data_IF_319326079685
#
_entry.id   IF_319326079685
#
_cell.length_a   1.000
_cell.length_b   1.000
_cell.length_c   1.000
_cell.angle_alpha   90.00
_cell.angle_beta   90.00
_cell.angle_gamma   90.00
#
_symmetry.space_group_name_H-M   'P 1'
#
loop_
_entity.id
_entity.type
_entity.pdbx_description
1 polymer ?
#
# COMPACT_ATOMS: atom_id res chain seq x y z
N UNK A 1 -1.66 36.37 6.18
CA UNK A 1 -1.87 34.96 4.89
C UNK A 1 -3.22 34.57 5.01
N UNK A 2 -4.13 34.59 4.22
CA UNK A 2 -5.48 33.98 4.29
C UNK A 2 -5.45 32.33 4.20
N UNK A 3 -6.59 32.26 5.40
CA UNK A 3 -6.48 30.85 5.69
C UNK A 3 -8.00 30.37 5.00
N UNK A 4 -8.47 30.72 4.23
CA UNK A 4 -9.85 30.73 3.73
C UNK A 4 -10.25 30.50 1.87
N UNK A 5 -9.12 29.73 1.12
CA UNK A 5 -9.72 29.22 -0.29
C UNK A 5 -8.97 28.01 -0.40
N UNK A 6 -8.93 27.00 0.27
CA UNK A 6 -8.52 25.62 0.09
C UNK A 6 -9.22 24.97 0.68
N UNK A 7 -10.12 24.44 -0.07
CA UNK A 7 -11.03 23.17 -0.51
C UNK A 7 -12.33 22.77 0.29
N UNK A 8 -13.19 23.80 -0.18
CA UNK A 8 -14.61 23.94 -0.25
C UNK A 8 -14.88 23.17 -1.20
N UNK A 9 -15.75 22.01 -0.70
CA UNK A 9 -16.32 20.73 -1.87
C UNK A 9 -17.87 21.37 -1.96
N UNK A 10 -17.50 22.09 -3.72
CA UNK A 10 -19.09 22.03 -4.29
C UNK A 10 -19.66 20.92 -4.89
N UNK A 11 -19.04 19.83 -5.31
CA UNK A 11 -19.21 18.40 -5.69
C UNK A 11 -18.95 17.50 -4.65
N UNK A 12 -20.14 16.50 -4.49
CA UNK A 12 -20.22 15.10 -3.56
C UNK A 12 -19.04 14.56 -4.13
N UNK A 13 -17.69 14.72 -4.73
CA UNK A 13 -16.83 13.41 -3.98
C UNK A 13 -15.89 13.71 -3.36
N UNK A 14 -15.73 12.71 -2.57
CA UNK A 14 -14.40 13.09 -1.82
C UNK A 14 -12.86 13.39 -2.48
N UNK A 15 -12.24 14.57 -1.87
CA UNK A 15 -10.96 14.97 -2.86
C UNK A 15 -9.26 14.18 -1.68
N UNK A 16 -9.78 13.25 -2.25
CA UNK A 16 -8.36 12.17 -1.64
C UNK A 16 -7.49 12.98 -2.33
N UNK A 17 -6.18 13.19 -1.50
CA UNK A 17 -4.66 13.49 -2.47
C UNK A 17 -4.40 13.02 -3.19
N UNK A 18 -4.44 11.59 -3.75
CA UNK A 18 -4.78 11.08 -4.85
C UNK A 18 -5.50 11.57 -6.43
N UNK A 19 -6.43 12.40 -6.05
CA UNK A 19 -7.18 13.20 -6.89
C UNK A 19 -6.35 14.49 -7.03
N UNK A 20 -5.69 14.85 -6.28
CA UNK A 20 -4.66 16.00 -6.35
C UNK A 20 -3.66 15.93 -6.84
N UNK A 21 -2.99 15.31 -6.50
CA UNK A 21 -1.21 14.83 -6.62
C UNK A 21 -0.75 14.09 -7.64
N UNK A 22 0.17 14.64 -8.89
CA UNK A 22 0.57 13.60 -9.64
C UNK A 22 1.07 12.15 -9.46
N UNK A 23 1.38 11.92 -8.27
CA UNK A 23 2.13 10.65 -7.71
C UNK A 23 2.07 10.93 -6.23
N UNK A 24 1.96 9.71 -5.21
CA UNK A 24 2.12 9.51 -4.27
C UNK A 24 3.97 10.20 -4.12
N UNK A 25 4.69 9.93 -4.58
CA UNK A 25 5.78 10.89 -4.19
C UNK A 25 5.77 12.02 -4.40
N UNK A 26 5.27 13.24 -4.55
CA UNK A 26 4.42 14.33 -5.10
C UNK A 26 3.87 14.68 -3.87
N UNK A 27 2.92 13.79 -3.49
CA UNK A 27 2.59 13.92 -2.22
C UNK A 27 3.50 13.69 -1.08
N UNK A 28 3.92 13.04 -0.86
CA UNK A 28 5.26 12.30 0.15
C UNK A 28 5.71 13.85 0.28
N UNK A 29 6.55 13.99 -0.67
CA UNK A 29 7.59 15.28 -0.95
C UNK A 29 6.19 16.95 0.03
N UNK A 30 5.33 17.12 -0.39
CA UNK A 30 4.12 17.78 0.22
C UNK A 30 4.16 18.06 1.44
N UNK A 31 3.78 16.91 2.01
CA UNK A 31 4.38 16.28 3.37
C UNK A 31 5.10 16.44 4.12
N UNK A 32 6.22 16.33 3.92
CA UNK A 32 7.41 16.04 4.27
C UNK A 32 8.15 17.57 4.64
N UNK A 33 7.99 18.67 3.76
CA UNK A 33 8.18 19.90 4.07
C UNK A 33 7.76 20.86 4.82
N UNK A 34 6.43 20.21 4.98
CA UNK A 34 5.63 20.86 6.27
C UNK A 34 5.82 20.37 7.65
N UNK A 35 6.26 19.57 7.64
CA UNK A 35 6.92 19.57 9.31
C UNK A 35 7.90 20.06 9.49
N UNK A 36 8.30 20.52 10.99
CA UNK A 36 9.08 21.03 11.57
C UNK A 36 10.60 20.31 11.42
N UNK A 37 10.63 18.83 11.31
CA UNK A 37 11.74 18.20 11.39
C UNK A 37 12.77 18.35 10.25
N UNK A 38 11.99 18.45 9.11
CA UNK A 38 12.48 18.79 7.85
C UNK A 38 13.82 20.11 7.76
N UNK A 39 13.12 20.92 8.31
CA UNK A 39 13.76 22.82 8.77
C UNK A 39 14.86 22.36 9.82
N UNK A 40 14.42 21.68 10.65
CA UNK A 40 15.74 21.41 11.96
C UNK A 40 16.77 20.59 10.81
N UNK A 41 16.47 19.19 10.20
CA UNK A 41 17.09 18.35 9.20
C UNK A 41 18.02 19.09 8.26
N UNK A 42 17.59 20.60 7.31
CA UNK A 42 17.67 21.09 6.82
C UNK A 42 19.12 21.89 7.67
N UNK A 43 18.82 22.59 7.97
CA UNK A 43 19.70 23.08 9.10
C UNK A 43 20.82 22.91 9.89
N UNK A 44 20.27 21.26 9.99
CA UNK A 44 21.96 20.05 10.48
C UNK A 44 22.41 20.13 9.12
N UNK A 45 22.01 19.84 7.66
CA UNK A 45 22.62 19.73 6.67
C UNK A 45 23.41 21.02 6.08
N UNK A 46 23.04 22.34 6.77
CA UNK A 46 23.87 23.34 7.07
C UNK A 46 25.38 23.16 7.64
N UNK A 47 24.75 23.05 8.68
CA UNK A 47 26.17 22.80 9.69
C UNK A 47 27.35 21.85 10.08
N UNK A 48 26.73 20.40 9.00
CA UNK A 48 27.48 19.31 8.18
C UNK A 48 27.88 20.59 6.84
N UNK A 49 28.09 19.85 5.77
CA UNK A 49 28.42 20.67 4.78
C UNK A 49 29.76 21.73 4.98
N UNK A 50 29.25 22.55 5.92
CA UNK A 50 30.70 23.77 6.21
C UNK A 50 31.25 23.29 7.33
N UNK A 51 30.82 22.42 8.37
CA UNK A 51 32.04 21.97 9.44
C UNK A 51 33.21 21.58 8.25
N UNK A 52 33.17 20.90 7.25
CA UNK A 52 34.82 20.30 7.02
C UNK A 52 35.36 21.47 6.44
N UNK A 53 35.08 22.44 6.28
CA UNK A 53 35.95 23.79 5.83
C UNK A 53 36.55 24.58 6.72
N UNK A 54 36.17 24.74 7.90
CA UNK A 54 36.22 24.70 8.89
C UNK A 54 37.37 24.14 9.93
N UNK A 55 36.55 22.81 9.79
CA UNK A 55 37.73 21.62 10.58
C UNK A 55 39.20 21.45 9.64
N UNK A 56 39.09 21.74 8.93
CA UNK A 56 40.20 20.80 7.59
C UNK A 56 41.20 22.20 7.60
N UNK A 57 40.73 23.47 7.85
CA UNK A 57 41.61 24.65 8.08
C UNK A 57 42.18 24.71 9.40
N UNK A 58 42.11 24.00 10.42
CA UNK A 58 42.58 23.59 11.36
C UNK A 58 43.80 22.46 11.52
N UNK A 59 43.01 21.13 10.64
CA UNK A 59 43.62 19.84 10.84
C UNK A 59 44.18 19.84 9.60
N UNK A 60 45.64 19.17 9.52
CA UNK A 60 45.95 18.63 7.77
C UNK A 60 45.87 17.50 8.05
N UNK A 61 44.52 17.62 7.38
CA UNK A 61 43.73 16.38 7.29
C UNK A 61 44.06 15.31 6.23
N UNK A 62 44.33 14.24 5.73
CA UNK A 62 44.63 13.05 4.76
C UNK A 62 42.90 12.91 4.24
N UNK A 63 43.37 12.72 3.12
CA UNK A 63 41.78 12.60 1.76
C UNK A 63 40.89 11.62 2.09
N UNK A 64 41.14 10.85 2.91
CA UNK A 64 40.24 9.59 3.40
C UNK A 64 39.13 10.35 4.44
N UNK A 65 39.52 11.47 4.72
CA UNK A 65 38.28 12.22 6.21
C UNK A 65 37.05 12.56 5.39
N UNK A 66 37.73 13.03 4.15
CA UNK A 66 36.68 14.03 2.98
C UNK A 66 36.15 12.96 2.80
N UNK A 67 36.46 11.92 2.19
CA UNK A 67 35.35 10.56 1.31
C UNK A 67 34.41 10.30 3.07
N UNK A 68 35.07 9.96 4.17
CA UNK A 68 34.14 9.05 4.55
C UNK A 68 33.22 10.40 5.33
N UNK A 69 33.19 11.79 5.23
CA UNK A 69 32.51 13.14 5.87
C UNK A 69 31.38 13.02 4.58
N UNK A 70 31.64 13.11 3.48
CA UNK A 70 31.07 12.86 2.40
C UNK A 70 29.69 11.91 2.16
N UNK A 71 30.23 10.42 2.94
CA UNK A 71 29.54 9.32 2.91
C UNK A 71 28.56 9.70 3.84
N UNK A 72 29.40 10.56 5.46
CA UNK A 72 27.67 10.55 6.11
C UNK A 72 26.77 11.25 5.89
N UNK A 73 27.67 12.63 4.96
CA UNK A 73 26.31 13.21 4.96
C UNK A 73 25.16 12.69 3.35
N UNK A 74 25.93 11.96 2.42
CA UNK A 74 24.87 11.26 1.56
C UNK A 74 23.84 10.51 2.36
N UNK A 75 24.72 9.41 3.49
CA UNK A 75 23.28 8.64 4.10
C UNK A 75 22.24 9.07 5.06
N UNK A 76 22.82 10.33 5.37
CA UNK A 76 22.10 11.41 6.14
C UNK A 76 21.05 12.09 5.61
N UNK A 77 20.98 12.09 4.31
CA UNK A 77 20.17 12.48 2.74
C UNK A 77 19.26 11.21 2.82
N UNK A 78 19.94 10.02 2.55
CA UNK A 78 19.31 9.07 1.63
C UNK A 78 18.35 8.42 3.05
N UNK A 79 18.78 8.47 4.35
CA UNK A 79 17.71 7.64 4.83
C UNK A 79 16.68 8.52 6.03
N UNK A 80 16.62 10.01 5.70
CA UNK A 80 16.17 10.99 6.30
C UNK A 80 14.36 11.07 5.40
N UNK A 81 14.73 10.74 4.44
CA UNK A 81 12.98 10.65 3.75
C UNK A 81 12.54 9.08 3.86
N UNK A 82 13.22 8.05 3.80
CA UNK A 82 12.60 7.04 4.69
C UNK A 82 11.45 7.21 6.06
N UNK A 83 12.94 7.96 6.80
CA UNK A 83 12.21 7.77 7.97
C UNK A 83 11.27 8.34 8.27
N UNK A 84 11.23 10.05 7.78
CA UNK A 84 9.99 10.60 7.50
C UNK A 84 8.58 10.25 7.30
N UNK A 85 8.86 9.33 6.31
CA UNK A 85 7.53 8.36 6.16
C UNK A 85 6.77 7.55 6.80
N UNK A 86 7.79 6.41 7.38
CA UNK A 86 7.97 5.69 8.46
C UNK A 86 7.14 6.04 9.66
N UNK A 87 7.71 7.64 9.99
CA UNK A 87 7.55 8.06 11.25
C UNK A 87 5.72 8.99 10.87
N UNK A 88 5.55 9.19 9.84
CA UNK A 88 3.92 9.24 9.50
C UNK A 88 3.12 8.51 9.38
N UNK A 89 3.62 7.36 8.72
CA UNK A 89 2.24 6.00 8.99
C UNK A 89 2.66 5.92 10.90
N UNK A 90 3.24 5.61 10.79
CA UNK A 90 3.47 5.35 12.28
C UNK A 90 2.70 6.42 13.46
N UNK A 91 2.51 7.84 13.00
CA UNK A 91 2.16 8.80 13.90
C UNK A 91 0.23 8.45 13.25
N UNK A 92 -0.24 8.26 12.25
CA UNK A 92 -1.26 8.07 11.33
C UNK A 92 -1.81 6.86 12.56
N UNK A 93 -1.40 5.82 12.56
CA UNK A 93 -2.05 4.58 13.34
C UNK A 93 -2.00 5.05 14.36
N UNK A 94 -0.96 5.70 15.12
CA UNK A 94 -1.20 6.72 17.03
C UNK A 94 -2.03 7.04 17.15
N UNK A 95 -2.16 7.96 16.33
CA UNK A 95 -3.96 9.03 16.26
C UNK A 95 -5.04 8.24 16.26
N UNK A 96 -5.14 7.09 15.13
CA UNK A 96 -6.12 6.48 14.61
C UNK A 96 -6.54 5.87 15.92
N UNK A 97 -5.68 5.19 16.75
CA UNK A 97 -5.51 4.13 18.02
C UNK A 97 -6.00 5.16 18.66
N UNK A 98 -5.36 6.04 19.07
CA UNK A 98 -6.15 7.23 20.25
C UNK A 98 -7.61 7.57 20.68
N UNK A 99 -8.36 7.82 19.04
CA UNK A 99 -9.16 7.86 18.70
C UNK A 99 -10.20 6.95 18.49
N UNK A 100 -10.12 6.11 18.50
CA UNK A 100 -10.62 4.17 17.95
C UNK A 100 -11.98 4.48 17.89
N UNK A 101 -12.61 5.13 19.21
CA UNK A 101 -14.28 5.31 18.89
C UNK A 101 -14.82 6.10 18.09
N UNK A 102 -14.33 7.42 17.83
CA UNK A 102 -14.07 8.22 16.34
C UNK A 102 -13.67 7.50 15.15
N UNK A 103 -13.19 7.09 14.81
CA UNK A 103 -12.94 6.58 13.82
C UNK A 103 -13.65 5.38 13.17
N UNK A 104 -14.12 4.28 14.23
CA UNK A 104 -15.22 3.26 14.06
C UNK A 104 -16.70 4.21 14.00
N UNK A 105 -16.98 5.31 14.24
CA UNK A 105 -18.55 6.00 14.01
C UNK A 105 -18.25 6.91 12.40
N UNK A 106 -16.82 7.41 12.32
CA UNK A 106 -16.83 7.65 10.59
C UNK A 106 -16.93 6.74 9.74
N UNK A 107 -16.15 5.36 9.88
CA UNK A 107 -16.42 4.21 9.05
C UNK A 107 -18.33 4.02 9.06
N UNK A 108 -19.11 3.84 10.28
CA UNK A 108 -20.23 3.38 10.45
C UNK A 108 -20.93 4.45 9.60
N UNK A 109 -21.33 4.97 9.97
CA UNK A 109 -21.48 6.57 9.03
C UNK A 109 -21.54 6.13 7.57
N UNK A 110 -20.27 6.20 7.21
CA UNK A 110 -19.75 5.94 5.87
C UNK A 110 -20.88 4.71 5.08
N UNK A 111 -20.45 3.85 5.73
CA UNK A 111 -20.86 2.31 5.31
C UNK A 111 -22.98 2.51 5.55
N UNK A 112 -23.02 2.69 6.12
CA UNK A 112 -24.51 3.49 6.38
C UNK A 112 -25.02 3.42 5.28
N UNK A 113 -24.78 5.00 4.78
CA UNK A 113 -25.59 5.86 3.89
C UNK A 113 -24.92 5.01 2.38
N UNK A 114 -25.11 4.15 1.99
CA UNK A 114 -24.72 3.47 0.87
C UNK A 114 -24.52 1.38 0.83
N UNK A 115 -24.60 1.55 -0.40
CA UNK A 115 -24.29 -0.18 -1.06
C UNK A 115 -23.11 -0.49 -1.16
N UNK A 116 -22.46 -1.25 -0.60
CA UNK A 116 -20.80 -2.09 -0.89
C UNK A 116 -19.88 -1.36 -0.26
N UNK A 117 -18.85 -1.94 -0.12
CA UNK A 117 -17.27 -1.65 0.41
C UNK A 117 -15.68 -1.70 -0.53
N UNK A 118 -16.36 -0.80 -1.64
CA UNK A 118 -15.53 -0.55 -2.97
C UNK A 118 -14.33 0.68 -1.95
N UNK A 119 -13.19 0.55 -2.73
CA UNK A 119 -12.14 1.29 -2.62
C UNK A 119 -12.56 2.44 -2.18
N UNK A 120 -13.94 3.55 -3.00
CA UNK A 120 -14.63 4.55 -2.92
C UNK A 120 -15.02 4.69 -1.75
N UNK A 121 -15.88 3.96 -0.83
CA UNK A 121 -16.23 4.29 0.42
C UNK A 121 -14.79 4.52 1.66
N UNK A 122 -13.84 3.74 1.22
CA UNK A 122 -12.47 3.71 1.86
C UNK A 122 -12.00 5.10 1.87
N UNK A 123 -12.05 5.82 0.58
CA UNK A 123 -11.62 7.18 -0.26
C UNK A 123 -12.47 7.93 0.59
N UNK A 124 -13.68 7.97 1.02
CA UNK A 124 -14.66 8.91 1.49
C UNK A 124 -14.47 8.79 2.99
N UNK A 125 -14.46 7.66 3.96
CA UNK A 125 -14.13 8.13 5.41
C UNK A 125 -11.76 8.33 5.25
N UNK A 126 -11.67 8.32 4.32
CA UNK A 126 -10.39 8.79 4.08
C UNK A 126 -10.46 10.67 4.13
N UNK A 127 -10.94 11.14 3.27
CA UNK A 127 -11.42 12.09 3.28
C UNK A 127 -11.74 12.47 4.95
N UNK A 128 -13.02 12.03 5.58
CA UNK A 128 -13.64 12.80 6.58
C UNK A 128 -12.69 13.02 7.23
N UNK A 129 -11.54 11.78 7.63
CA UNK A 129 -10.52 11.50 8.37
C UNK A 129 -9.73 13.04 8.51
N UNK A 130 -9.36 13.05 7.46
CA UNK A 130 -8.37 14.34 6.87
C UNK A 130 -8.98 15.62 7.47
N UNK A 131 -9.98 15.94 7.09
CA UNK A 131 -10.72 17.05 7.25
C UNK A 131 -10.48 17.12 8.86
N UNK A 132 -11.28 16.31 9.41
CA UNK A 132 -11.45 16.09 11.01
C UNK A 132 -9.65 16.53 11.80
N UNK A 133 -8.76 15.77 11.36
CA UNK A 133 -7.78 15.59 11.77
C UNK A 133 -7.13 17.41 11.20
N UNK A 134 -7.37 18.23 10.64
CA UNK A 134 -6.63 19.34 10.10
C UNK A 134 -7.62 20.32 10.71
N UNK A 135 -9.31 20.65 10.96
CA UNK A 135 -9.93 21.11 11.38
C UNK A 135 -9.75 21.43 12.77
N UNK A 136 -9.42 20.20 13.16
CA UNK A 136 -8.88 20.38 15.00
C UNK A 136 -7.59 20.52 15.21
N UNK A 137 -6.55 20.51 13.71
CA UNK A 137 -5.06 21.22 14.22
C UNK A 137 -4.17 20.33 14.42
N UNK A 138 -4.36 18.82 14.54
CA UNK A 138 -4.01 17.82 15.10
C UNK A 138 -2.84 17.50 13.83
N UNK A 139 -3.28 17.51 12.55
CA UNK A 139 -2.51 17.37 11.57
C UNK A 139 -2.55 18.72 10.47
N UNK A 140 -1.22 19.20 10.24
CA UNK A 140 -0.81 20.44 9.87
C UNK A 140 -1.13 20.42 8.74
N UNK A 141 -1.65 19.74 7.38
CA UNK A 141 -2.19 19.98 6.14
C UNK A 141 -3.43 19.04 6.11
N UNK A 142 -4.13 19.81 4.99
CA UNK A 142 -5.50 18.40 4.81
C UNK A 142 -5.40 17.59 3.75
N UNK A 143 -4.50 16.51 4.29
CA UNK A 143 -3.97 15.48 3.47
C UNK A 143 -3.26 14.48 4.44
N UNK A 144 -3.59 13.84 5.47
CA UNK A 144 -3.24 13.07 6.48
C UNK A 144 -3.38 11.88 5.63
N UNK A 145 -4.26 11.02 4.96
CA UNK A 145 -3.90 9.55 4.57
C UNK A 145 -4.25 9.84 2.87
N UNK A 146 -2.98 9.19 2.18
CA UNK A 146 -2.75 9.42 0.36
C UNK A 146 -4.20 8.88 0.15
N UNK A 147 -4.96 7.65 0.39
CA UNK A 147 -6.15 7.15 -0.30
C UNK A 147 -6.53 6.35 0.75
N UNK A 148 -7.78 5.56 0.49
CA UNK A 148 -8.96 5.23 1.83
C UNK A 148 -7.75 3.70 2.12
N UNK A 149 -7.31 3.29 1.04
CA UNK A 149 -6.33 2.41 1.42
C UNK A 149 -5.64 2.11 2.15
N UNK A 150 -4.99 2.96 2.99
CA UNK A 150 -4.06 3.35 3.83
C UNK A 150 -5.05 3.32 4.95
N UNK A 151 -6.27 3.84 5.08
CA UNK A 151 -7.46 3.69 6.41
C UNK A 151 -7.94 2.38 6.23
N UNK A 152 -8.06 1.74 5.15
CA UNK A 152 -8.75 -0.10 4.90
C UNK A 152 -7.71 -0.81 6.12
N UNK A 153 -6.28 -0.49 5.54
CA UNK A 153 -5.17 -0.95 6.49
C UNK A 153 -5.53 -1.18 8.10
N UNK A 154 -5.50 0.44 8.35
CA UNK A 154 -5.07 0.75 9.97
C UNK A 154 -6.94 0.16 10.00
N UNK A 155 -7.78 0.25 9.56
CA UNK A 155 -8.93 -0.41 10.35
C UNK A 155 -8.84 -2.13 10.44
N UNK A 156 -8.57 -2.71 9.43
CA UNK A 156 -8.03 -3.61 9.75
C UNK A 156 -7.07 -4.30 10.61
N UNK A 157 -6.31 -3.63 11.15
CA UNK A 157 -4.91 -3.49 11.88
C UNK A 157 -5.59 -3.27 13.49
N UNK A 158 -6.45 -2.79 13.54
CA UNK A 158 -6.74 -1.84 14.97
C UNK A 158 -8.11 -2.79 15.01
N UNK A 159 -9.05 -2.81 14.18
CA UNK A 159 -10.09 -3.52 14.23
C UNK A 159 -10.25 -4.86 14.52
N UNK A 160 -10.22 -5.52 13.21
CA UNK A 160 -10.73 -6.64 12.60
C UNK A 160 -9.22 -7.35 13.60
N UNK A 161 -8.08 -7.24 13.57
CA UNK A 161 -7.00 -8.37 14.33
C UNK A 161 -6.52 -7.73 15.45
N UNK A 162 -7.01 -8.01 16.51
CA UNK A 162 -6.71 -7.50 17.93
C UNK A 162 -5.39 -8.32 18.65
N UNK A 163 -4.64 -9.14 17.58
CA UNK A 163 -3.43 -10.07 18.45
C UNK A 163 -2.25 -9.05 17.58
N UNK A 164 -2.19 -7.97 16.43
CA UNK A 164 -1.31 -6.92 16.72
C UNK A 164 -1.50 -5.96 17.84
N UNK A 165 -2.45 -5.79 18.12
CA UNK A 165 -3.12 -4.63 19.76
C UNK A 165 -3.03 -5.48 21.14
N UNK A 166 -1.92 -6.68 20.85
CA UNK A 166 -1.75 -6.92 22.32
C UNK A 166 -0.39 -6.28 22.76
N UNK A 167 -0.22 -5.38 22.00
CA UNK A 167 1.55 -4.45 22.36
C UNK A 167 1.11 -3.30 22.67
N UNK A 168 0.32 -2.11 22.57
CA UNK A 168 -0.68 -1.61 23.12
C UNK A 168 -1.93 -1.40 23.94
N UNK A 169 -2.23 -0.52 25.59
CA UNK A 169 -3.08 -0.90 26.30
C UNK A 169 -4.70 -0.61 25.79
N UNK A 170 -4.96 -1.40 24.78
CA UNK A 170 -5.94 -0.97 24.11
C UNK A 170 -6.97 -2.18 24.57
N UNK A 171 -7.22 -3.27 25.63
CA UNK A 171 -7.71 -3.89 26.38
C UNK A 171 -9.35 -3.88 26.50
N UNK A 172 -9.37 -2.04 27.58
CA UNK A 172 -10.44 -1.68 27.81
C UNK A 172 -11.32 -1.53 26.59
N UNK A 173 -10.94 -0.80 25.85
CA UNK A 173 -12.42 -0.36 24.18
C UNK A 173 -12.42 -1.56 23.73
N UNK A 174 -11.58 -2.57 23.73
CA UNK A 174 -12.20 -3.51 22.99
C UNK A 174 -13.43 -4.38 22.95
N UNK A 175 -14.25 -4.26 24.48
CA UNK A 175 -15.58 -5.08 24.80
C UNK A 175 -16.87 -4.56 24.28
N UNK A 176 -16.89 -3.13 23.07
CA UNK A 176 -17.70 -2.37 22.49
C UNK A 176 -17.64 -3.13 21.15
N UNK A 177 -16.86 -3.81 20.36
CA UNK A 177 -15.96 -4.44 19.66
C UNK A 177 -17.21 -5.46 18.60
N UNK A 178 -17.94 -6.07 19.83
CA UNK A 178 -18.44 -7.16 18.74
C UNK A 178 -19.62 -7.16 17.97
N UNK A 179 -20.45 -5.60 17.73
CA UNK A 179 -21.39 -5.47 17.07
C UNK A 179 -20.95 -5.13 15.59
N UNK A 180 -20.20 -4.03 15.64
CA UNK A 180 -19.36 -3.54 14.77
C UNK A 180 -19.16 -4.21 13.70
N UNK A 181 -17.96 -5.83 13.76
CA UNK A 181 -17.59 -6.31 12.87
C UNK A 181 -18.84 -7.37 12.03
N UNK A 182 -20.00 -6.89 12.96
CA UNK A 182 -21.01 -7.93 12.05
C UNK A 182 -21.61 -7.54 10.78
N UNK A 183 -22.16 -6.21 10.65
CA UNK A 183 -22.28 -5.45 9.64
C UNK A 183 -21.53 -4.96 8.53
N UNK A 184 -20.13 -5.22 8.67
CA UNK A 184 -18.66 -4.73 7.42
C UNK A 184 -19.02 -6.65 7.52
N UNK A 185 -19.28 -7.55 7.87
CA UNK A 185 -18.53 -9.05 7.73
C UNK A 185 -20.19 -9.21 6.95
N UNK A 186 -21.01 -8.80 6.93
CA UNK A 186 -22.53 -9.03 6.39
C UNK A 186 -22.61 -8.44 5.22
N UNK A 187 -22.05 -7.46 5.01
CA UNK A 187 -21.64 -6.89 3.40
C UNK A 187 -20.57 -7.38 2.62
N UNK A 188 -19.89 -7.83 3.29
CA UNK A 188 -18.55 -8.79 2.60
C UNK A 188 -19.44 -10.21 1.99
N UNK A 189 -20.11 -10.62 2.96
CA UNK A 189 -21.27 -11.79 2.32
C UNK A 189 -21.98 -11.49 1.09
N UNK A 190 -22.92 -10.26 1.05
CA UNK A 190 -23.81 -9.95 0.65
C UNK A 190 -22.92 -9.74 -1.13
N UNK A 191 -21.65 -8.95 -0.79
CA UNK A 191 -20.77 -8.69 -2.11
C UNK A 191 -20.27 -9.90 -2.90
N UNK A 192 -19.83 -10.56 -1.39
CA UNK A 192 -19.66 -12.17 -2.41
C UNK A 192 -20.48 -12.37 -3.45
N UNK A 193 -21.63 -12.53 -2.30
CA UNK A 193 -22.76 -13.47 -3.20
C UNK A 193 -23.25 -12.91 -4.44
N UNK A 194 -23.47 -11.74 -4.70
CA UNK A 194 -23.34 -11.16 -5.56
C UNK A 194 -22.61 -11.75 -7.27
N UNK A 195 -20.96 -11.07 -6.63
CA UNK A 195 -20.12 -12.04 -7.24
C UNK A 195 -19.62 -12.66 -7.67
N UNK A 196 -20.26 -13.97 -6.88
CA UNK A 196 -20.04 -15.44 -7.30
C UNK A 196 -21.20 -15.93 -7.87
N UNK A 197 -22.62 -15.41 -7.66
CA UNK A 197 -23.68 -15.21 -8.92
C UNK A 197 -23.46 -14.17 -9.95
N UNK A 198 -22.70 -13.99 -10.02
CA UNK A 198 -22.62 -13.17 -11.73
C UNK A 198 -22.08 -13.75 -12.47
N UNK A 199 -22.71 -14.21 -13.62
CA UNK A 199 -22.27 -15.43 -14.46
C UNK A 199 -22.51 -14.31 -15.63
N UNK A 200 -22.14 -13.00 -15.38
CA UNK A 200 -22.41 -11.97 -16.47
C UNK A 200 -20.96 -11.81 -17.39
N UNK A 201 -20.00 -12.11 -16.83
CA UNK A 201 -18.54 -11.96 -17.59
C UNK A 201 -18.64 -13.40 -18.34
N UNK A 202 -18.85 -13.21 -19.52
CA UNK A 202 -19.13 -13.88 -21.02
C UNK A 202 -17.12 -13.73 -21.26
N UNK A 203 -17.06 -15.21 -21.06
CA UNK A 203 -15.59 -15.19 -21.68
C UNK A 203 -15.25 -14.68 -22.95
N UNK A 204 -16.13 -14.06 -23.98
CA UNK A 204 -16.24 -13.31 -24.94
C UNK A 204 -15.53 -11.85 -25.13
N UNK A 205 -16.18 -11.11 -23.76
CA UNK A 205 -15.83 -9.50 -23.28
C UNK A 205 -14.20 -9.30 -22.75
N UNK A 206 -13.80 -10.56 -21.81
CA UNK A 206 -12.69 -10.66 -21.61
C UNK A 206 -11.14 -10.41 -22.30
N UNK A 207 -10.72 -9.58 -22.54
CA UNK A 207 -9.33 -9.30 -23.67
C UNK A 207 -8.50 -10.80 -23.97
N UNK A 208 -8.67 -11.20 -25.47
CA UNK A 208 -8.66 -13.01 -25.45
C UNK A 208 -7.19 -13.63 -24.55
N UNK A 209 -6.08 -12.65 -24.56
CA UNK A 209 -4.64 -12.70 -24.32
C UNK A 209 -4.45 -12.60 -22.99
N UNK A 210 -3.56 -13.60 -22.34
CA UNK A 210 -3.43 -13.75 -21.33
C UNK A 210 -1.41 -12.75 -21.28
N UNK A 211 -1.04 -12.37 -20.43
CA UNK A 211 0.72 -11.92 -20.51
C UNK A 211 1.41 -12.88 -21.41
N UNK A 212 1.28 -14.01 -20.54
CA UNK A 212 1.75 -15.14 -21.35
C UNK A 212 1.69 -15.33 -22.80
N UNK A 213 0.92 -14.90 -23.49
CA UNK A 213 0.51 -15.23 -24.83
C UNK A 213 1.47 -13.55 -25.92
N UNK A 214 1.48 -12.78 -25.00
CA UNK A 214 2.69 -11.70 -25.55
C UNK A 214 3.98 -11.94 -25.51
N UNK A 215 4.34 -12.23 -24.23
CA UNK A 215 5.75 -12.98 -23.64
C UNK A 215 6.41 -13.96 -23.68
N UNK A 216 7.86 -13.71 -23.80
CA UNK A 216 8.33 -15.46 -23.95
C UNK A 216 8.12 -16.09 -22.70
N UNK A 217 8.19 -15.49 -21.58
CA UNK A 217 8.61 -16.35 -20.33
C UNK A 217 8.40 -14.98 -19.34
N UNK A 218 7.35 -15.53 -17.83
CA UNK A 218 7.43 -15.04 -16.92
C UNK A 218 8.42 -13.25 -16.42
N UNK A 219 9.93 -14.02 -16.59
CA UNK A 219 11.18 -13.30 -16.39
C UNK A 219 10.73 -12.04 -17.52
N UNK A 220 10.52 -12.07 -18.84
CA UNK A 220 10.47 -10.96 -19.90
C UNK A 220 9.41 -10.21 -19.71
N UNK A 221 8.22 -10.58 -19.19
CA UNK A 221 6.95 -9.93 -18.61
C UNK A 221 7.56 -8.72 -17.57
N UNK A 222 7.86 -9.41 -16.58
CA UNK A 222 8.35 -9.13 -14.95
C UNK A 222 9.46 -8.15 -15.87
N UNK A 223 10.46 -8.08 -16.32
CA UNK A 223 12.00 -6.71 -16.95
C UNK A 223 10.83 -6.00 -17.64
N UNK A 224 9.40 -6.66 -18.50
CA UNK A 224 9.08 -5.29 -19.15
C UNK A 224 7.93 -4.35 -18.32
N UNK A 225 7.69 -4.99 -17.25
CA UNK A 225 7.05 -3.78 -16.19
C UNK A 225 7.88 -3.31 -15.30
N UNK A 226 9.65 -3.65 -15.04
CA UNK A 226 10.16 -3.02 -13.89
C UNK A 226 10.89 -2.17 -15.55
N UNK A 227 11.02 -2.07 -16.54
CA UNK A 227 11.84 -1.69 -17.17
C UNK A 227 12.38 -0.33 -16.95
N UNK A 228 11.36 0.48 -16.64
CA UNK A 228 11.93 1.87 -16.19
C UNK A 228 12.20 1.73 -14.54
N UNK A 229 12.11 1.09 -13.83
CA UNK A 229 12.38 0.75 -12.59
C UNK A 229 13.70 0.40 -12.54
N UNK A 230 13.95 -0.42 -13.60
CA UNK A 230 14.97 -1.11 -13.57
C UNK A 230 16.43 -0.21 -14.02
N UNK A 231 16.05 0.48 -15.23
CA UNK A 231 16.51 1.80 -16.21
C UNK A 231 17.20 2.63 -15.24
N UNK A 232 15.81 3.47 -14.07
CA UNK A 232 16.58 4.02 -12.78
C UNK A 232 17.33 3.63 -11.85
N UNK A 233 17.14 2.07 -11.20
CA UNK A 233 18.25 1.41 -10.40
C UNK A 233 19.72 1.66 -11.70
N UNK A 234 20.18 0.92 -12.37
CA UNK A 234 21.13 0.85 -13.42
C UNK A 234 21.74 2.30 -13.36
N UNK A 235 20.85 3.66 -13.35
CA UNK A 235 21.44 4.90 -13.98
C UNK A 235 22.13 5.32 -11.96
N UNK A 236 20.87 4.86 -11.32
CA UNK A 236 21.70 5.43 -10.23
C UNK A 236 22.73 4.76 -9.46
N UNK A 237 22.54 3.32 -9.72
CA UNK A 237 24.03 2.26 -9.23
C UNK A 237 25.19 3.15 -9.87
N UNK A 238 25.30 2.92 -11.24
CA UNK A 238 26.52 3.74 -11.93
C UNK A 238 26.84 5.20 -11.84
N UNK A 239 25.92 6.23 -10.80
CA UNK A 239 26.47 7.22 -11.02
C UNK A 239 27.06 7.01 -9.47
N UNK A 240 26.62 5.91 -8.47
CA UNK A 240 27.15 5.75 -7.25
C UNK A 240 28.31 4.71 -7.38
N UNK A 241 28.03 3.92 -8.05
CA UNK A 241 29.62 3.05 -8.27
C UNK A 241 30.95 3.95 -8.65
N UNK A 242 30.95 5.13 -9.55
CA UNK A 242 31.85 6.44 -9.43
C UNK A 242 32.34 6.78 -7.87
N UNK A 243 31.74 6.42 -6.58
CA UNK A 243 32.03 7.23 -5.81
C UNK A 243 32.74 5.54 -4.47
N UNK A 244 32.75 4.81 -5.34
CA UNK A 244 32.66 3.52 -4.56
C UNK A 244 31.95 2.58 -3.41
N UNK A 245 32.57 1.61 -2.55
CA UNK A 245 32.00 0.88 -2.19
C UNK A 245 30.47 1.69 -1.27
N UNK A 246 30.84 2.63 -1.00
CA UNK A 246 29.56 3.30 0.17
C UNK A 246 28.16 3.95 -0.97
N UNK A 247 29.11 4.35 -2.57
CA UNK A 247 28.09 4.88 -3.25
C UNK A 247 27.08 3.57 -3.75
N UNK A 248 27.83 1.95 -4.05
CA UNK A 248 27.09 1.48 -4.11
C UNK A 248 25.84 1.01 -2.92
N UNK A 249 26.05 0.81 -1.73
CA UNK A 249 25.23 1.30 -0.78
C UNK A 249 23.73 2.03 -1.07
N UNK A 250 24.39 3.25 -0.98
CA UNK A 250 23.61 4.42 -1.04
C UNK A 250 22.90 4.17 -2.37
N UNK A 251 23.08 3.67 -3.10
CA UNK A 251 22.27 3.28 -4.41
C UNK A 251 20.84 2.06 -3.92
N UNK A 252 21.59 0.64 -2.95
CA UNK A 252 20.98 -0.20 -2.85
C UNK A 252 20.08 0.85 -2.02
N UNK A 253 20.28 1.38 -1.04
CA UNK A 253 19.13 2.29 -0.26
C UNK A 253 18.39 2.65 -1.14
N UNK A 254 18.90 3.72 -2.07
CA UNK A 254 17.23 4.72 -2.40
C UNK A 254 16.77 3.09 -3.88
N UNK A 255 17.28 2.14 -4.25
CA UNK A 255 16.74 1.15 -4.56
C UNK A 255 15.61 0.60 -3.84
N UNK A 256 16.04 -0.05 -3.19
CA UNK A 256 14.96 -0.29 -2.33
C UNK A 256 14.22 0.29 -1.75
N UNK A 257 14.28 1.64 -1.39
CA UNK A 257 13.44 2.52 -1.20
C UNK A 257 12.22 3.00 -2.05
N UNK A 258 12.88 2.91 -3.67
CA UNK A 258 11.84 3.20 -4.42
C UNK A 258 10.93 2.32 -4.99
N UNK A 259 11.54 0.88 -4.78
CA UNK A 259 11.08 -0.53 -4.57
C UNK A 259 10.13 -0.77 -3.60
N UNK A 260 10.18 -0.15 -2.28
CA UNK A 260 9.53 -0.36 -1.38
C UNK A 260 8.33 1.16 -1.67
N UNK A 261 8.31 1.53 -2.25
CA UNK A 261 7.17 2.87 -3.60
C UNK A 261 6.60 2.51 -4.08
N UNK A 262 7.43 2.01 -5.31
CA UNK A 262 6.58 1.26 -6.25
C UNK A 262 5.89 -0.13 -6.08
N UNK A 263 4.38 -0.12 -6.68
CA UNK A 263 3.58 -1.09 -6.59
C UNK A 263 4.00 -2.43 -7.36
N UNK A 264 5.25 -2.47 -7.63
CA UNK A 264 5.23 -3.92 -8.24
C UNK A 264 6.03 -4.63 -7.73
N UNK A 265 6.81 -4.51 -6.40
CA UNK A 265 7.51 -5.92 -5.93
C UNK A 265 6.63 -6.31 -4.43
N UNK A 266 5.32 -5.25 -4.00
CA UNK A 266 4.47 -5.70 -3.16
C UNK A 266 3.06 -6.31 -4.10
N UNK A 267 3.22 -7.42 -4.89
CA UNK A 267 2.30 -7.83 -5.63
C UNK A 267 1.26 -8.31 -4.66
N UNK A 268 1.18 -8.67 -3.48
CA UNK A 268 0.56 -9.08 -2.68
C UNK A 268 -0.36 -7.74 -1.44
N UNK A 269 0.91 -6.60 -1.28
CA UNK A 269 0.47 -5.94 -0.04
C UNK A 269 -0.67 -4.77 -0.68
N UNK A 270 -1.09 -4.61 -1.77
CA UNK A 270 -1.83 -3.17 -2.11
C UNK A 270 -3.14 -4.26 -2.93
N UNK A 271 -3.67 -5.29 -3.29
CA UNK A 271 -4.65 -5.64 -3.36
C UNK A 271 -5.90 -5.51 -2.05
N UNK A 272 -6.24 -4.39 -2.18
CA UNK A 272 -7.51 -4.32 -1.58
C UNK A 272 -8.35 -5.49 -1.08
N UNK A 273 -9.19 -5.60 0.38
CA UNK A 273 -10.08 -6.52 0.68
C UNK A 273 -11.02 -6.71 -0.43
N UNK A 274 -11.40 -5.74 -1.31
CA UNK A 274 -12.18 -5.71 -2.06
C UNK A 274 -11.74 -6.51 -3.65
N UNK A 275 -11.03 -6.34 -3.73
CA UNK A 275 -9.99 -7.15 -4.74
C UNK A 275 -9.85 -8.68 -4.64
N UNK A 276 -9.37 -8.72 -3.43
CA UNK A 276 -9.03 -10.04 -2.63
C UNK A 276 -11.07 -10.64 -2.83
N UNK A 277 -11.68 -10.13 -2.47
CA UNK A 277 -13.30 -10.92 -2.15
C UNK A 277 -13.22 -11.13 -3.67
N UNK A 278 -13.15 -10.14 -4.68
CA UNK A 278 -13.69 -10.18 -5.82
C UNK A 278 -12.95 -11.39 -6.41
N UNK A 279 -11.37 -12.00 -6.35
CA UNK A 279 -10.81 -13.05 -6.61
C UNK A 279 -11.69 -14.06 -6.09
N UNK A 280 -11.34 -14.36 -4.78
CA UNK A 280 -12.49 -15.72 -4.02
C UNK A 280 -13.54 -16.16 -4.41
N UNK A 281 -14.38 -15.01 -5.01
CA UNK A 281 -15.61 -14.92 -5.53
C UNK A 281 -15.47 -15.98 -7.02
N UNK A 282 -14.84 -15.03 -7.81
CA UNK A 282 -14.52 -15.84 -9.52
C UNK A 282 -14.05 -17.05 -9.08
N UNK A 283 -13.42 -17.56 -8.21
CA UNK A 283 -12.78 -18.77 -8.08
C UNK A 283 -13.65 -19.60 -7.63
N UNK A 284 -14.95 -19.05 -6.73
CA UNK A 284 -16.09 -20.15 -6.06
C UNK A 284 -16.92 -20.22 -7.84
N UNK A 285 -17.15 -18.64 -8.26
CA UNK A 285 -18.19 -19.06 -9.96
C UNK A 285 -17.65 -19.79 -11.20
N UNK A 286 -16.30 -20.04 -11.20
CA UNK A 286 -15.21 -20.57 -12.08
C UNK A 286 -15.14 -22.32 -11.61
N UNK A 287 -15.31 -22.36 -10.25
CA UNK A 287 -15.34 -24.17 -9.91
C UNK A 287 -13.87 -24.34 -10.40
N UNK A 288 -12.34 -24.12 -10.44
CA UNK A 288 -11.50 -24.90 -11.46
C UNK A 288 -10.71 -25.89 -11.35
N UNK A 289 -11.23 -26.57 -9.69
CA UNK A 289 -10.21 -27.62 -9.42
C UNK A 289 -9.36 -27.53 -9.95
N UNK A 290 -8.31 -28.49 -10.14
CA UNK A 290 -6.96 -28.48 -10.26
C UNK A 290 -6.87 -28.49 -12.47
N UNK A 291 -7.92 -28.08 -12.70
CA UNK A 291 -7.55 -27.93 -14.39
C UNK A 291 -6.83 -26.40 -14.56
N UNK A 292 -6.08 -26.28 -14.88
CA UNK A 292 -5.08 -25.19 -15.87
C UNK A 292 -6.14 -24.31 -16.67
N UNK A 293 -6.40 -24.62 -17.42
CA UNK A 293 -7.03 -24.50 -18.13
C UNK A 293 -8.70 -23.11 -17.92
N UNK A 294 -9.07 -23.79 -16.70
CA UNK A 294 -9.77 -22.97 -16.10
C UNK A 294 -9.32 -22.00 -15.29
N UNK A 295 -8.06 -22.30 -14.85
CA UNK A 295 -7.15 -20.88 -13.85
C UNK A 295 -6.73 -19.78 -14.79
N UNK A 296 -6.52 -20.33 -16.41
CA UNK A 296 -6.42 -19.35 -17.18
C UNK A 296 -7.68 -18.36 -17.34
N UNK A 297 -8.40 -19.00 -17.07
CA UNK A 297 -9.92 -18.25 -17.23
C UNK A 297 -10.26 -17.11 -16.16
N UNK A 298 -9.37 -17.79 -14.86
CA UNK A 298 -9.74 -17.36 -13.60
C UNK A 298 -8.60 -15.86 -13.56
N UNK A 299 -7.48 -15.77 -14.18
CA UNK A 299 -6.28 -15.04 -14.28
C UNK A 299 -7.15 -13.91 -15.37
N UNK A 300 -7.71 -14.61 -16.73
CA UNK A 300 -8.24 -13.36 -17.56
C UNK A 300 -8.88 -12.26 -16.87
N UNK A 301 -10.44 -13.05 -16.35
CA UNK A 301 -10.81 -11.50 -15.38
C UNK A 301 -10.47 -10.65 -14.22
N UNK A 302 -9.31 -11.59 -13.49
CA UNK A 302 -8.98 -10.76 -12.60
C UNK A 302 -7.83 -9.83 -13.24
N UNK A 303 -7.29 -10.38 -14.52
CA UNK A 303 -6.76 -8.86 -14.88
C UNK A 303 -7.57 -8.11 -15.78
N UNK A 304 -8.33 -8.35 -16.09
CA UNK A 304 -9.62 -7.53 -16.82
C UNK A 304 -10.09 -6.54 -16.00
N UNK A 305 -10.86 -6.75 -14.78
CA UNK A 305 -11.44 -6.10 -13.95
C UNK A 305 -10.35 -5.39 -13.02
N UNK A 306 -9.18 -5.51 -13.06
CA UNK A 306 -7.29 -5.00 -12.04
C UNK A 306 -7.23 -3.92 -13.12
N UNK A 307 -7.71 -3.90 -15.04
CA UNK A 307 -7.01 -3.35 -15.98
C UNK A 307 -7.87 -1.64 -16.16
N UNK A 308 -9.21 -2.10 -15.22
CA UNK A 308 -10.15 -0.88 -15.17
C UNK A 308 -9.98 -0.36 -14.40
N UNK A 309 -9.31 -0.54 -13.36
CA UNK A 309 -8.58 0.06 -12.01
C UNK A 309 -7.33 1.06 -12.14
N UNK A 310 -7.45 2.41 -12.90
CA UNK A 310 -6.69 3.48 -12.59
C UNK A 310 -4.67 3.12 -11.78
N UNK A 311 -5.47 2.36 -10.93
CA UNK A 311 -4.44 2.81 -9.36
C UNK A 311 -3.58 1.27 -9.54
N UNK A 312 -3.53 0.39 -10.80
CA UNK A 312 -2.89 -1.11 -10.75
C UNK A 312 -1.95 -0.62 -12.09
N UNK A 313 -1.19 -0.17 -12.12
CA UNK A 313 0.22 -0.10 -12.90
C UNK A 313 0.29 -1.60 -13.06
N UNK A 314 0.20 -2.50 -12.58
CA UNK A 314 0.56 -3.80 -13.17
C UNK A 314 -0.92 -4.14 -13.75
N UNK A 315 -1.32 -3.82 -15.19
CA UNK A 315 -2.75 -3.89 -15.67
C UNK A 315 -2.35 -5.60 -16.12
N UNK A 316 -1.66 -6.25 -15.64
CA UNK A 316 -1.56 -7.54 -15.95
C UNK A 316 -1.35 -8.53 -14.45
N UNK A 317 -1.82 -8.73 -13.61
CA UNK A 317 -1.56 -9.44 -12.26
C UNK A 317 -0.62 -10.62 -11.84
N UNK A 318 -1.36 -11.16 -12.91
CA UNK A 318 -1.14 -12.77 -13.49
C UNK A 318 -0.86 -12.62 -14.66
N UNK A 319 0.50 -13.17 -15.08
CA UNK A 319 1.28 -13.85 -16.12
C UNK A 319 -0.04 -14.62 -17.19
N UNK A 320 -0.44 -15.97 -15.78
CA UNK A 320 -1.18 -16.94 -15.95
C UNK A 320 -2.23 -17.35 -15.01
N UNK A 321 -3.02 -18.66 -15.78
CA UNK A 321 -3.80 -19.39 -14.61
C UNK A 321 -2.72 -20.06 -13.78
N UNK A 322 -1.39 -20.93 -13.91
CA UNK A 322 -0.23 -21.45 -13.32
C UNK A 322 -0.47 -20.24 -12.02
N UNK A 323 -0.13 -19.03 -12.18
CA UNK A 323 0.75 -18.02 -11.66
C UNK A 323 -0.43 -17.81 -10.78
N UNK A 324 -1.68 -17.47 -10.90
CA UNK A 324 -3.09 -17.53 -10.41
C UNK A 324 -3.01 -18.38 -9.43
N UNK A 325 -2.84 -19.32 -9.56
CA UNK A 325 -2.98 -20.67 -8.80
C UNK A 325 -2.22 -20.55 -7.64
N UNK A 326 -1.07 -20.32 -7.83
CA UNK A 326 0.72 -19.99 -7.31
C UNK A 326 0.36 -19.38 -6.03
N UNK A 327 -0.61 -17.72 -6.32
CA UNK A 327 -1.18 -16.92 -5.71
C UNK A 327 -1.74 -17.27 -4.48
N UNK A 328 -2.98 -17.94 -5.63
CA UNK A 328 -4.38 -18.62 -4.36
C UNK A 328 -3.90 -19.73 -3.26
N UNK A 329 -2.49 -20.52 -3.33
CA UNK A 329 -1.88 -21.42 -2.40
C UNK A 329 -0.96 -20.45 -1.70
N UNK A 330 -0.33 -19.78 -1.99
CA UNK A 330 0.78 -18.92 -1.45
C UNK A 330 0.14 -17.82 -0.33
N UNK A 331 -1.26 -17.20 -0.86
CA UNK A 331 -1.83 -16.23 0.36
C UNK A 331 -2.73 -16.70 0.77
N UNK A 332 -3.96 -17.80 0.38
CA UNK A 332 -4.68 -17.67 0.81
C UNK A 332 -5.19 -19.26 1.67
N UNK A 333 -4.70 -20.14 1.14
CA UNK A 333 -4.52 -21.82 1.80
C UNK A 333 -3.74 -21.58 2.55
N UNK A 334 -3.83 -21.73 3.83
CA UNK A 334 -3.20 -22.06 5.23
C UNK A 334 -2.19 -23.56 4.93
N UNK A 335 -1.02 -23.37 5.30
CA UNK A 335 0.13 -24.31 5.61
C UNK A 335 -0.38 -25.09 6.09
N UNK A 336 -0.75 -26.51 5.48
CA UNK A 336 -0.82 -27.79 6.04
C UNK A 336 0.44 -28.06 7.26
N UNK A 337 1.36 -27.23 7.81
CA UNK A 337 2.45 -27.67 8.83
C UNK A 337 2.41 -26.40 9.78
N UNK A 338 2.14 -26.23 11.19
CA UNK A 338 2.03 -26.04 12.45
C UNK A 338 3.36 -24.77 12.45
N UNK A 339 4.43 -24.80 11.65
CA UNK A 339 5.81 -24.41 11.98
C UNK A 339 5.98 -23.00 11.27
N UNK A 340 5.18 -22.14 10.58
CA UNK A 340 5.48 -20.69 9.56
C UNK A 340 4.54 -19.60 10.42
N UNK A 341 4.75 -19.06 11.65
CA UNK A 341 4.83 -17.89 11.53
C UNK A 341 4.38 -16.73 10.34
N UNK A 342 3.89 -16.97 9.22
CA UNK A 342 3.40 -16.05 8.18
C UNK A 342 2.95 -14.28 9.28
N UNK A 343 3.93 -13.53 8.73
CA UNK A 343 3.39 -12.12 9.20
C UNK A 343 2.45 -11.71 7.93
N UNK A 344 1.99 -12.74 7.14
CA UNK A 344 0.86 -12.00 6.25
C UNK A 344 0.05 -12.98 6.40
N UNK A 345 -0.97 -12.90 7.41
CA UNK A 345 -2.28 -13.34 7.98
C UNK A 345 -3.04 -13.23 6.98
N UNK A 346 -3.50 -14.31 6.01
CA UNK A 346 -5.21 -14.21 5.33
C UNK A 346 -5.81 -13.30 6.48
N UNK A 347 -6.35 -12.29 6.34
CA UNK A 347 -7.15 -11.60 6.87
C UNK A 347 -8.21 -12.16 7.48
N UNK A 348 -8.73 -12.16 9.06
CA UNK A 348 -9.66 -13.37 9.62
C UNK A 348 -11.22 -13.25 8.64
N UNK A 349 -11.47 -11.98 8.71
CA UNK A 349 -12.41 -11.61 7.87
C UNK A 349 -12.55 -12.29 6.03
N UNK A 350 -11.98 -12.42 5.90
CA UNK A 350 -11.93 -13.46 4.17
C UNK A 350 -11.95 -14.75 4.41
N UNK A 351 -11.92 -15.46 5.62
CA UNK A 351 -11.20 -16.43 5.50
C UNK A 351 -12.62 -17.60 5.43
N UNK A 352 -13.82 -17.19 5.76
CA UNK A 352 -15.35 -17.47 5.51
C UNK A 352 -15.23 -17.94 4.05
N UNK A 353 -15.15 -16.68 2.99
CA UNK A 353 -14.79 -17.13 1.37
C UNK A 353 -13.40 -18.03 0.70
N UNK A 354 -12.34 -17.97 1.76
CA UNK A 354 -11.56 -18.92 1.16
C UNK A 354 -11.91 -20.77 1.62
N UNK A 355 -12.41 -20.95 2.81
CA UNK A 355 -13.26 -21.97 2.66
C UNK A 355 -13.94 -22.20 1.64
N UNK A 356 -14.93 -21.51 1.36
CA UNK A 356 -15.75 -21.84 0.15
C UNK A 356 -14.89 -21.69 -1.55
N UNK A 357 -13.85 -21.49 -1.64
CA UNK A 357 -12.88 -21.10 -2.53
C UNK A 357 -12.17 -22.69 -2.56
N UNK A 358 -11.58 -23.05 -1.05
CA UNK A 358 -11.02 -23.94 -1.30
C UNK A 358 -12.02 -25.26 -1.42
N UNK A 359 -13.11 -25.44 -1.09
CA UNK A 359 -14.40 -26.23 -1.49
C UNK A 359 -14.30 -26.45 -2.99
N UNK A 360 -14.69 -25.64 -3.74
CA UNK A 360 -14.82 -24.95 -5.03
C UNK A 360 -13.21 -25.78 -5.98
N UNK A 361 -12.16 -25.45 -5.35
CA UNK A 361 -11.57 -26.43 -6.12
C UNK A 361 -11.10 -27.70 -5.42
N UNK A 362 -11.76 -28.15 -4.66
CA UNK A 362 -11.53 -29.64 -3.97
C UNK A 362 -12.72 -30.47 -5.19
#
# INVERSE_FOLDING_TARGET
>A
MEKSDLVVCESGTPLTPRKTFKSVSSYACYEVVRVRAFYIWLLWLVVLSISPFVLFDLAESEDWVCEVYWQVLMLNIVLFFPAMLFYRSDRQARLVSQNLTNFMSIVENTFESGHGIGPEKWDEVACKMNREFYDAGIWKTPYSFFDGLEVEKLYRSLVLNPQLGKNLDVLDVCEKGPKETTAYEKRLDEQFSVWANDSEYSAEECGNMLPRDLHWNEVTWTIHKMRLALALHIAVSLIFHSMGLFGVLCGCLITTYIEMQTPYVLKDTRMSTTNRLRLLATIVSVAPGTDVDRWDVIAKRVNSYLHEIPECPASDCFFDGKSCLDCFERYFKPPTSQKKKRTFITSNELMPFVSRAIEACS
#
